data_IF_517014917293
#
_entry.id   IF_517014917293
#
_cell.length_a   1.000
_cell.length_b   1.000
_cell.length_c   1.000
_cell.angle_alpha   90.00
_cell.angle_beta   90.00
_cell.angle_gamma   90.00
#
_symmetry.space_group_name_H-M   'P 1'
#
loop_
_entity.id
_entity.type
_entity.pdbx_description
1 polymer ?
#
# COMPACT_ATOMS: atom_id res chain seq x y z
N UNK A 1 2.85 30.67 -4.00
CA UNK A 1 4.00 29.92 -4.31
C UNK A 1 3.45 28.85 -5.16
N UNK A 2 4.76 28.27 -6.03
CA UNK A 2 4.35 27.39 -7.11
C UNK A 2 5.06 26.10 -6.90
N UNK A 3 4.61 25.07 -6.37
CA UNK A 3 5.33 23.89 -6.43
C UNK A 3 5.77 23.01 -7.61
N UNK A 4 7.28 23.16 -7.14
CA UNK A 4 7.79 22.02 -8.53
C UNK A 4 7.92 20.69 -8.50
N UNK A 5 7.25 20.20 -9.26
CA UNK A 5 6.82 18.62 -9.28
C UNK A 5 7.23 17.55 -10.51
N UNK A 6 8.44 17.74 -10.37
CA UNK A 6 9.17 17.19 -11.95
C UNK A 6 8.70 15.73 -11.85
N UNK A 7 8.32 14.83 -10.82
CA UNK A 7 8.14 13.48 -10.60
C UNK A 7 6.69 13.10 -11.50
N UNK A 8 5.64 14.17 -11.02
CA UNK A 8 4.58 13.55 -11.80
C UNK A 8 4.17 14.79 -13.17
N UNK A 9 4.46 15.95 -13.76
CA UNK A 9 4.76 16.52 -14.45
C UNK A 9 5.34 15.98 -15.73
N UNK A 10 4.64 16.20 -17.01
CA UNK A 10 4.89 15.30 -18.11
C UNK A 10 5.97 16.77 -18.84
N UNK A 11 6.90 16.59 -19.82
CA UNK A 11 7.82 17.09 -20.24
C UNK A 11 6.84 18.08 -21.31
N UNK A 12 5.58 18.61 -21.25
CA UNK A 12 4.50 19.39 -22.03
C UNK A 12 4.05 20.29 -20.98
N UNK A 13 4.37 19.94 -19.28
CA UNK A 13 3.55 21.01 -18.30
C UNK A 13 2.57 20.33 -17.76
N UNK A 14 1.93 19.16 -18.68
CA UNK A 14 0.62 18.50 -18.27
C UNK A 14 0.64 17.12 -16.75
N UNK A 15 -0.78 17.59 -16.21
CA UNK A 15 -0.33 16.19 -15.25
C UNK A 15 -1.63 15.69 -15.28
N UNK A 16 -1.59 14.20 -14.90
CA UNK A 16 -3.18 13.31 -14.51
C UNK A 16 -3.59 13.50 -12.81
N UNK A 17 -4.03 14.36 -12.80
CA UNK A 17 -4.55 14.54 -11.55
C UNK A 17 -6.06 14.12 -11.08
N UNK A 18 -6.01 13.56 -9.52
CA UNK A 18 -7.09 12.84 -8.88
C UNK A 18 -7.41 13.49 -7.74
N UNK A 19 -8.28 14.09 -7.51
CA UNK A 19 -8.80 15.13 -6.25
C UNK A 19 -9.24 14.02 -5.57
N UNK A 20 -9.30 14.33 -4.31
CA UNK A 20 -9.60 13.42 -2.70
C UNK A 20 -10.59 14.25 -2.03
N UNK A 21 -11.76 13.68 -2.24
CA UNK A 21 -12.77 14.52 -1.26
C UNK A 21 -12.54 13.79 -0.08
N UNK A 22 -12.54 14.62 1.27
CA UNK A 22 -12.85 14.61 2.64
C UNK A 22 -13.78 13.37 3.01
N UNK A 23 -14.76 13.80 2.30
CA UNK A 23 -16.22 13.51 2.59
C UNK A 23 -16.41 11.75 1.78
N UNK A 24 -16.19 11.55 0.72
CA UNK A 24 -15.70 10.38 0.69
C UNK A 24 -14.51 9.55 0.73
N UNK A 25 -13.44 9.95 0.79
CA UNK A 25 -12.43 9.40 0.99
C UNK A 25 -11.42 10.14 2.29
N UNK A 26 -11.95 10.03 3.37
CA UNK A 26 -11.89 10.89 4.89
C UNK A 26 -10.33 10.02 5.44
N UNK A 27 -10.10 8.74 4.69
CA UNK A 27 -8.45 7.77 4.79
C UNK A 27 -7.27 9.00 4.46
N UNK A 28 -7.80 9.03 3.00
CA UNK A 28 -7.23 9.48 2.01
C UNK A 28 -6.67 10.67 2.24
N UNK A 29 -7.76 11.86 2.73
CA UNK A 29 -7.69 13.30 3.00
C UNK A 29 -7.09 13.48 4.10
N UNK A 30 -6.93 12.20 5.14
CA UNK A 30 -6.09 12.83 6.35
C UNK A 30 -4.56 12.57 6.16
N UNK A 31 -4.45 11.31 5.34
CA UNK A 31 -2.94 11.23 4.79
C UNK A 31 -2.42 12.26 3.85
N UNK A 32 -2.89 13.04 3.30
CA UNK A 32 -2.60 14.39 2.53
C UNK A 32 -2.19 14.86 3.03
N UNK A 33 -2.93 15.06 4.30
CA UNK A 33 -3.20 16.55 5.12
C UNK A 33 -1.99 16.26 5.80
N UNK A 34 -1.27 15.14 6.72
CA UNK A 34 -0.69 14.38 7.37
C UNK A 34 0.42 14.52 6.63
N UNK A 35 0.99 14.62 5.29
CA UNK A 35 1.91 14.38 3.94
C UNK A 35 2.22 15.69 4.06
N UNK A 36 1.43 16.92 4.17
CA UNK A 36 1.44 18.13 3.55
C UNK A 36 1.78 19.06 4.67
N UNK A 37 1.32 18.26 5.98
CA UNK A 37 2.08 19.24 7.44
C UNK A 37 3.67 18.80 8.22
N UNK A 38 4.07 17.47 7.01
CA UNK A 38 5.40 16.94 7.55
C UNK A 38 6.50 17.71 6.01
N UNK A 39 6.05 17.88 4.94
CA UNK A 39 6.65 18.04 3.72
C UNK A 39 6.34 19.71 3.31
N UNK A 40 5.25 19.87 3.40
CA UNK A 40 4.99 21.24 2.48
C UNK A 40 4.60 21.20 1.23
N UNK A 41 4.04 19.90 0.86
CA UNK A 41 3.50 19.30 -0.26
C UNK A 41 2.32 18.19 -0.16
N UNK A 42 1.26 18.78 -0.57
CA UNK A 42 -0.26 18.16 -0.33
C UNK A 42 -0.55 17.07 -1.40
N UNK A 43 0.33 16.39 -2.00
CA UNK A 43 0.55 15.80 -3.46
C UNK A 43 1.65 14.41 -3.08
N UNK A 44 0.65 13.17 -3.72
CA UNK A 44 1.07 11.71 -3.73
C UNK A 44 0.90 11.32 -5.17
N UNK A 45 2.05 10.64 -5.02
CA UNK A 45 1.95 9.63 -6.69
C UNK A 45 1.10 8.63 -6.28
N UNK A 46 0.06 8.67 -7.35
CA UNK A 46 -1.15 7.41 -7.18
C UNK A 46 -0.58 6.66 -8.31
N UNK A 47 -0.03 5.25 -8.25
CA UNK A 47 0.41 4.04 -9.31
C UNK A 47 -0.08 3.01 -9.34
N UNK A 48 -0.58 2.15 -9.71
CA UNK A 48 -1.14 0.77 -10.23
C UNK A 48 -0.89 0.09 -8.98
N UNK A 49 -0.82 -0.67 -8.40
CA UNK A 49 -0.25 -1.78 -6.93
C UNK A 49 -0.35 -3.08 -7.64
N UNK A 50 0.66 -3.53 -8.49
CA UNK A 50 0.90 -4.71 -9.14
C UNK A 50 2.90 -4.84 -9.34
N UNK A 51 2.96 -5.83 -10.04
CA UNK A 51 4.39 -5.85 -10.76
C UNK A 51 3.81 -6.44 -12.25
N UNK A 52 5.27 -5.61 -12.44
CA UNK A 52 5.03 -5.22 -14.62
C UNK A 52 4.16 -6.76 -14.69
N UNK A 53 3.57 -7.02 -15.65
CA UNK A 53 2.98 -8.24 -16.14
C UNK A 53 2.12 -9.07 -15.15
N UNK A 54 1.67 -8.27 -14.00
CA UNK A 54 0.52 -9.17 -13.37
C UNK A 54 -0.83 -8.35 -12.89
N UNK A 55 -1.63 -8.56 -12.77
CA UNK A 55 -3.04 -7.84 -12.38
C UNK A 55 -2.80 -7.23 -11.41
N UNK A 56 -3.78 -6.43 -11.25
CA UNK A 56 -4.08 -5.42 -10.00
C UNK A 56 -4.12 -5.92 -8.92
N UNK A 57 -3.76 -5.94 -7.58
CA UNK A 57 -3.69 -6.36 -6.58
C UNK A 57 -5.23 -6.63 -6.19
N UNK A 58 -5.75 -7.77 -5.45
CA UNK A 58 -7.26 -7.84 -4.67
C UNK A 58 -7.65 -8.80 -3.46
N UNK A 59 -6.23 -9.41 -3.18
CA UNK A 59 -6.50 -9.95 -2.10
C UNK A 59 -5.22 -9.35 -1.47
N UNK A 60 -5.58 -9.68 0.19
CA UNK A 60 -4.17 -9.36 0.97
C UNK A 60 -3.12 -9.93 0.99
N UNK A 61 -2.90 -11.33 0.29
CA UNK A 61 -1.88 -12.61 -0.01
C UNK A 61 -1.43 -11.64 -1.63
N UNK A 62 -2.46 -11.35 -2.33
CA UNK A 62 -1.76 -10.69 -3.65
C UNK A 62 -0.87 -9.34 -3.07
N UNK A 63 -0.97 -8.55 -2.47
CA UNK A 63 -0.35 -7.27 -1.48
C UNK A 63 1.19 -7.83 -1.43
N UNK A 64 1.03 -8.80 -0.23
CA UNK A 64 2.30 -9.24 0.40
C UNK A 64 3.20 -9.85 -0.77
N UNK A 65 2.28 -10.26 -1.61
CA UNK A 65 3.45 -11.30 -2.94
C UNK A 65 3.62 -9.84 -3.60
N UNK A 66 3.32 -9.17 -4.17
CA UNK A 66 4.02 -8.23 -5.05
C UNK A 66 4.60 -6.90 -4.09
N UNK A 67 4.31 -6.94 -2.70
CA UNK A 67 5.55 -5.97 -2.00
C UNK A 67 6.65 -7.16 -1.85
N UNK A 68 6.72 -8.42 -1.79
CA UNK A 68 7.91 -9.19 -1.60
C UNK A 68 8.76 -8.81 -3.20
N UNK A 69 7.86 -8.99 -3.72
CA UNK A 69 8.67 -9.32 -5.53
C UNK A 69 9.12 -8.13 -5.98
N UNK A 70 8.55 -6.64 -5.59
CA UNK A 70 8.97 -5.40 -5.76
C UNK A 70 9.89 -4.80 -5.13
N UNK A 71 10.15 -3.42 -4.72
CA UNK A 71 10.88 -2.75 -4.36
C UNK A 71 9.95 -1.52 -3.16
N UNK A 72 8.79 -1.81 -3.00
CA UNK A 72 8.28 -1.65 -1.62
C UNK A 72 8.77 -1.43 -0.57
N UNK A 73 8.64 -0.93 0.30
CA UNK A 73 9.49 -0.83 1.25
C UNK A 73 8.23 -1.48 2.81
N UNK A 74 7.02 -0.83 2.24
CA UNK A 74 6.11 -1.13 3.30
C UNK A 74 4.54 -1.04 2.68
N UNK A 75 3.71 -2.01 3.45
CA UNK A 75 2.35 -2.48 3.21
C UNK A 75 1.52 -1.51 4.43
N UNK A 76 0.76 -0.75 3.71
CA UNK A 76 -1.10 -0.47 4.69
C UNK A 76 -1.65 -1.44 3.99
N UNK A 77 -2.64 -2.26 5.40
CA UNK A 77 -3.03 -3.21 4.77
C UNK A 77 -4.39 -2.63 5.95
N UNK A 78 -5.27 -2.19 5.70
CA UNK A 78 -6.16 -1.97 6.32
C UNK A 78 -5.61 -1.21 7.90
N UNK A 79 -5.56 -1.56 9.05
CA UNK A 79 -5.19 -1.22 9.88
C UNK A 79 -3.94 -1.59 10.44
N UNK A 80 -3.15 -1.82 9.47
CA UNK A 80 -2.18 -3.46 9.82
C UNK A 80 -0.82 -2.58 8.69
N UNK A 81 -0.19 -1.92 9.23
CA UNK A 81 1.33 -1.74 8.64
C UNK A 81 2.18 -2.78 8.71
N UNK A 82 2.99 -3.48 7.75
CA UNK A 82 3.66 -4.47 7.32
C UNK A 82 5.40 -3.62 6.81
N UNK A 83 6.06 -3.50 7.42
CA UNK A 83 7.35 -3.32 7.13
C UNK A 83 7.97 -4.44 6.32
N UNK A 84 8.80 -4.48 5.04
CA UNK A 84 9.11 -5.48 4.44
C UNK A 84 10.43 -6.38 5.23
N UNK A 85 11.09 -5.64 5.78
CA UNK A 85 12.05 -5.71 6.28
C UNK A 85 11.93 -6.93 7.86
N UNK A 86 10.64 -6.53 8.39
CA UNK A 86 10.28 -7.69 9.13
C UNK A 86 9.61 -8.92 8.80
N UNK A 87 9.39 -9.14 7.77
CA UNK A 87 8.58 -10.12 7.19
C UNK A 87 9.61 -11.20 7.18
N UNK A 88 9.79 -12.90 7.85
CA UNK A 88 10.76 -13.83 8.02
C UNK A 88 10.91 -13.80 6.37
N UNK A 89 12.32 -14.54 6.05
CA UNK A 89 13.13 -14.65 4.80
C UNK A 89 11.84 -16.18 4.80
N UNK A 90 11.61 -16.98 4.74
CA UNK A 90 11.02 -18.02 4.53
C UNK A 90 9.93 -18.06 3.72
N UNK A 91 8.75 -16.49 4.31
CA UNK A 91 8.19 -16.37 3.70
C UNK A 91 8.13 -15.32 2.43
N UNK A 92 9.36 -14.81 2.56
CA UNK A 92 9.64 -13.47 1.09
C UNK A 92 10.27 -14.81 0.22
N UNK A 93 11.14 -16.13 0.67
CA UNK A 93 11.28 -17.34 -0.43
C UNK A 93 9.90 -17.65 -0.92
N UNK A 94 8.96 -17.98 -0.06
CA UNK A 94 7.80 -18.53 -0.49
C UNK A 94 6.76 -17.49 -1.85
N UNK A 95 6.68 -16.23 -0.75
CA UNK A 95 5.89 -15.39 -1.98
C UNK A 95 6.70 -15.05 -3.55
N UNK A 96 8.16 -15.60 -3.29
CA UNK A 96 8.99 -15.69 -4.65
C UNK A 96 8.74 -16.74 -5.75
N UNK A 97 8.78 -17.59 -5.28
CA UNK A 97 8.50 -19.27 -5.70
C UNK A 97 7.20 -19.61 -6.70
N UNK A 98 6.12 -18.36 -6.72
CA UNK A 98 5.03 -19.16 -7.61
C UNK A 98 4.71 -18.34 -8.44
N UNK A 99 4.24 -19.01 -9.73
CA UNK A 99 3.72 -18.54 -11.01
C UNK A 99 2.07 -19.06 -10.48
N UNK A 100 1.35 -18.56 -10.18
CA UNK A 100 -0.50 -19.37 -10.26
C UNK A 100 -1.12 -18.57 -9.49
N UNK A 101 -2.90 -18.59 -9.58
CA UNK A 101 -3.93 -18.54 -8.52
C UNK A 101 -3.39 -19.06 -7.33
N UNK A 102 -3.53 -18.60 -6.70
CA UNK A 102 -2.95 -18.51 -5.05
C UNK A 102 -3.80 -19.10 -3.99
N UNK A 103 -4.77 -19.81 -4.56
CA UNK A 103 -6.06 -20.60 -4.21
C UNK A 103 -5.92 -21.75 -3.53
N UNK A 104 -4.69 -22.21 -4.48
CA UNK A 104 -4.64 -23.85 -3.82
C UNK A 104 -3.74 -24.35 -2.67
N UNK A 105 -2.93 -23.02 -1.84
CA UNK A 105 -2.34 -23.33 -0.74
C UNK A 105 -2.24 -22.56 0.54
N UNK A 106 -2.85 -22.21 0.38
CA UNK A 106 -3.20 -20.93 1.81
C UNK A 106 -4.28 -21.12 2.52
N UNK A 107 -4.59 -21.97 3.10
CA UNK A 107 -5.45 -22.22 4.38
C UNK A 107 -4.04 -23.06 5.72
N UNK A 108 -3.08 -23.07 5.20
CA UNK A 108 -2.08 -23.78 6.47
C UNK A 108 -1.02 -22.53 6.95
N UNK A 109 -0.70 -21.71 5.91
CA UNK A 109 0.70 -21.25 6.55
C UNK A 109 1.02 -19.62 6.84
N UNK A 110 0.05 -18.66 6.20
CA UNK A 110 -0.52 -17.35 6.74
C UNK A 110 -1.15 -17.05 8.01
N UNK A 111 -1.85 -17.74 8.09
CA UNK A 111 -2.79 -17.88 9.66
C UNK A 111 -1.92 -17.84 10.90
N UNK A 112 -1.10 -18.28 10.73
CA UNK A 112 0.07 -17.40 12.06
C UNK A 112 1.11 -16.58 12.09
N UNK A 113 0.42 -15.56 10.73
CA UNK A 113 0.85 -13.89 11.11
C UNK A 113 0.13 -13.50 10.85
N UNK A 114 -0.77 -13.73 10.66
CA UNK A 114 -2.91 -12.35 11.12
C UNK A 114 -2.64 -12.79 12.38
N UNK A 115 -2.24 -14.01 12.96
CA UNK A 115 -2.33 -14.06 14.48
C UNK A 115 -1.43 -13.53 15.73
N UNK A 116 0.13 -12.94 14.99
CA UNK A 116 1.57 -13.22 15.43
C UNK A 116 2.06 -11.69 14.89
N UNK A 117 2.17 -11.01 16.03
CA UNK A 117 2.93 -9.30 16.00
C UNK A 117 2.74 -8.65 15.08
N UNK A 118 1.45 -8.51 14.60
CA UNK A 118 1.73 -6.99 13.07
C UNK A 118 1.17 -6.33 14.49
N UNK A 119 1.98 -5.12 14.33
CA UNK A 119 1.76 -3.72 14.80
C UNK A 119 -0.19 -3.36 14.12
N UNK A 120 -0.93 -3.79 15.15
CA UNK A 120 -2.25 -2.73 14.70
C UNK A 120 -1.65 -1.17 15.07
N UNK A 121 -1.71 -0.55 13.86
CA UNK A 121 -1.87 0.46 13.84
C UNK A 121 -3.17 1.00 14.50
N UNK A 122 -2.73 1.67 15.91
CA UNK A 122 -3.92 2.78 16.48
C UNK A 122 -3.76 3.90 16.06
N UNK A 123 -4.85 4.66 15.37
CA UNK A 123 -4.74 6.44 15.25
C UNK A 123 -5.50 6.68 16.36
N UNK A 124 -4.80 7.53 16.45
CA UNK A 124 -5.27 8.42 17.66
C UNK A 124 -6.39 8.94 17.58
N UNK A 125 -7.30 8.43 18.26
CA UNK A 125 -8.84 8.49 17.66
C UNK A 125 -9.52 8.32 16.68
N UNK A 126 -10.42 7.24 16.65
CA UNK A 126 -11.41 6.64 15.74
C UNK A 126 -11.30 5.62 14.71
N UNK A 127 -12.26 4.59 14.82
CA UNK A 127 -12.65 3.66 14.19
C UNK A 127 -12.60 3.74 13.10
N UNK A 128 -12.32 2.89 12.07
CA UNK A 128 -11.86 3.30 11.02
C UNK A 128 -12.64 2.24 10.02
N UNK A 129 -13.86 1.86 9.12
CA UNK A 129 -14.04 1.30 8.37
C UNK A 129 -13.28 0.63 7.00
N UNK A 130 -13.73 -0.73 7.21
CA UNK A 130 -12.67 -1.85 6.25
C UNK A 130 -12.75 -1.21 4.89
N UNK A 131 -11.57 -1.48 4.03
CA UNK A 131 -11.70 -1.42 2.47
C UNK A 131 -9.90 -1.67 2.41
N UNK A 132 -9.41 -2.47 1.38
CA UNK A 132 -7.73 -2.30 1.00
C UNK A 132 -7.76 -1.03 0.25
N UNK A 133 -6.79 -0.13 1.09
CA UNK A 133 -6.17 0.96 0.58
C UNK A 133 -5.09 0.73 -0.08
N UNK A 134 -4.77 0.61 -1.50
CA UNK A 134 -3.60 0.71 -1.90
C UNK A 134 -2.68 1.78 -2.05
N UNK A 135 -1.68 1.99 -1.43
CA UNK A 135 -0.57 2.64 -1.40
C UNK A 135 1.00 1.85 -2.19
N UNK A 136 1.49 2.85 -2.83
CA UNK A 136 3.07 3.34 -2.84
C UNK A 136 3.49 4.45 -2.64
#
# INVERSE_FOLDING_TARGET
SKLDLPAITHVDGSARVQTVDPQTSPRFSRLLEAFNRRTGCPILVNTSFNVRGEPIVCTPEDAIRCMANSQIDSLVLEDFIIDKAQIPAFLRKAAQLAPGPFRDRVESDLHPLLSGNLERWRPAEGVLPEGVYTFV
#
